data_IF_920260482371
#
_entry.id   IF_920260482371
#
_cell.length_a   1.000
_cell.length_b   1.000
_cell.length_c   1.000
_cell.angle_alpha   90.00
_cell.angle_beta   90.00
_cell.angle_gamma   90.00
#
_symmetry.space_group_name_H-M   'P 1'
#
loop_
_entity.id
_entity.type
_entity.pdbx_description
1 polymer ?
#
# COMPACT_ATOMS: atom_id res chain seq x y z
N UNK A 1 1.43 17.34 71.96
CA UNK A 1 2.52 16.30 71.47
C UNK A 1 2.15 14.84 71.67
N UNK A 2 1.01 14.55 70.11
CA UNK A 2 0.32 13.19 70.06
C UNK A 2 1.39 12.53 69.51
N UNK A 3 1.81 11.04 69.99
CA UNK A 3 2.59 10.39 69.43
C UNK A 3 1.49 9.71 68.12
N UNK A 4 1.80 9.31 67.10
CA UNK A 4 1.31 8.26 65.98
C UNK A 4 2.31 7.09 65.69
N UNK A 5 1.51 5.71 66.38
CA UNK A 5 2.58 4.75 66.41
C UNK A 5 2.06 4.13 64.97
N UNK A 6 2.69 4.20 63.97
CA UNK A 6 2.60 3.17 62.83
C UNK A 6 2.64 1.50 62.77
N UNK A 7 2.07 1.12 62.47
CA UNK A 7 1.67 -0.30 62.77
C UNK A 7 2.40 -1.33 61.19
N UNK A 8 3.31 -1.26 61.32
CA UNK A 8 4.17 -2.38 59.87
C UNK A 8 3.55 -3.80 59.97
N UNK A 9 2.82 -3.70 58.77
CA UNK A 9 1.52 -5.01 58.42
C UNK A 9 2.47 -5.93 57.09
N UNK A 10 2.76 -6.79 57.47
CA UNK A 10 3.46 -7.79 56.34
C UNK A 10 2.57 -8.38 55.34
N UNK A 11 2.97 -7.23 54.12
CA UNK A 11 1.87 -7.73 52.70
C UNK A 11 3.05 -9.30 52.09
N UNK A 12 2.16 -10.49 52.86
CA UNK A 12 2.46 -11.91 51.79
C UNK A 12 2.08 -11.84 50.23
N UNK A 13 3.54 -11.92 49.90
CA UNK A 13 3.54 -11.34 48.41
C UNK A 13 3.07 -13.38 47.90
N UNK A 14 2.39 -12.87 47.42
CA UNK A 14 1.50 -14.34 46.65
C UNK A 14 2.33 -14.53 45.18
N UNK A 15 3.79 -14.58 45.30
CA UNK A 15 4.52 -15.32 44.62
C UNK A 15 4.67 -16.99 44.09
N UNK A 16 3.54 -16.86 42.93
CA UNK A 16 3.31 -18.47 42.08
C UNK A 16 2.26 -18.61 41.23
N UNK A 17 2.14 -17.75 39.93
CA UNK A 17 1.36 -19.03 39.07
C UNK A 17 1.27 -17.27 37.43
N UNK A 18 3.03 -17.08 37.28
CA UNK A 18 2.87 -16.55 35.81
C UNK A 18 3.80 -16.77 35.15
N UNK A 19 4.28 -18.19 34.97
CA UNK A 19 5.61 -18.85 33.92
C UNK A 19 5.29 -19.22 32.63
N UNK A 20 3.98 -19.88 32.85
CA UNK A 20 3.76 -20.63 31.58
C UNK A 20 3.13 -19.98 30.48
N UNK A 21 2.61 -18.68 30.33
CA UNK A 21 1.97 -18.07 29.50
C UNK A 21 3.72 -17.46 28.81
N UNK A 22 4.48 -16.48 29.65
CA UNK A 22 5.37 -15.86 28.81
C UNK A 22 6.52 -16.97 28.06
N UNK A 23 6.66 -18.29 28.59
CA UNK A 23 7.27 -19.10 28.25
C UNK A 23 6.38 -19.64 26.54
N UNK A 24 5.40 -19.19 26.42
CA UNK A 24 4.97 -19.63 25.24
C UNK A 24 4.88 -18.76 24.12
N UNK A 25 5.18 -17.51 24.63
CA UNK A 25 5.11 -16.17 23.66
C UNK A 25 6.47 -16.21 23.23
N UNK A 26 7.24 -16.91 23.84
CA UNK A 26 8.86 -16.50 23.80
C UNK A 26 9.15 -17.43 22.81
N UNK A 27 8.78 -18.71 22.21
CA UNK A 27 8.94 -19.53 21.61
C UNK A 27 8.41 -19.08 20.20
N UNK A 28 7.32 -18.85 20.33
CA UNK A 28 6.93 -17.97 19.19
C UNK A 28 7.45 -16.96 18.21
N UNK A 29 8.20 -16.08 19.04
CA UNK A 29 9.19 -14.79 18.54
C UNK A 29 10.13 -15.67 18.16
N UNK A 30 10.82 -16.81 17.89
CA UNK A 30 12.10 -17.24 17.20
C UNK A 30 12.24 -17.59 15.80
N UNK A 31 11.01 -17.57 15.20
CA UNK A 31 10.84 -17.32 13.62
C UNK A 31 10.42 -16.10 13.35
N UNK A 32 9.92 -14.90 13.96
CA UNK A 32 9.71 -13.86 13.05
C UNK A 32 10.32 -12.70 13.40
N UNK A 33 10.37 -11.77 12.64
CA UNK A 33 10.94 -10.13 12.78
C UNK A 33 9.73 -9.50 13.01
N UNK A 34 9.58 -9.16 13.98
CA UNK A 34 8.97 -7.92 14.52
C UNK A 34 9.03 -6.67 13.46
N UNK A 35 7.86 -6.57 13.02
CA UNK A 35 7.80 -4.92 12.26
C UNK A 35 8.00 -4.17 13.45
N UNK A 36 8.56 -2.42 12.79
CA UNK A 36 8.91 -1.58 14.04
C UNK A 36 7.49 -0.48 13.19
N UNK A 37 6.68 0.63 13.97
CA UNK A 37 6.01 1.16 13.55
C UNK A 37 6.67 2.06 12.65
N UNK A 38 6.25 2.77 11.51
CA UNK A 38 6.71 3.62 10.55
C UNK A 38 6.94 5.15 11.42
N UNK A 39 7.88 6.02 11.18
CA UNK A 39 8.28 6.77 11.88
C UNK A 39 7.39 8.25 11.73
N UNK A 40 6.61 8.98 12.62
CA UNK A 40 5.33 9.90 12.84
C UNK A 40 5.90 10.78 11.55
N UNK A 41 7.36 11.25 11.13
CA UNK A 41 7.87 12.08 9.70
C UNK A 41 7.51 11.76 8.50
N UNK A 42 7.63 10.10 8.02
CA UNK A 42 6.44 9.82 7.21
C UNK A 42 5.41 9.98 6.53
N UNK A 43 4.94 10.42 7.24
CA UNK A 43 3.19 10.70 7.27
C UNK A 43 3.16 12.25 7.22
N UNK A 44 3.98 13.04 6.89
CA UNK A 44 4.20 14.42 6.66
C UNK A 44 4.59 14.66 5.52
N UNK A 45 3.72 16.01 5.12
CA UNK A 45 4.13 16.17 3.66
C UNK A 45 5.70 16.51 3.35
N UNK A 46 6.45 16.10 2.08
CA UNK A 46 7.73 16.10 1.51
C UNK A 46 7.64 17.40 0.78
N UNK A 47 8.96 18.01 1.03
CA UNK A 47 9.33 19.40 0.20
C UNK A 47 8.95 19.40 -1.75
N UNK A 48 9.43 17.95 -1.76
CA UNK A 48 9.73 17.22 -2.72
C UNK A 48 8.60 16.48 -3.89
N UNK A 49 7.34 16.66 -4.17
CA UNK A 49 6.11 16.11 -4.42
C UNK A 49 6.26 15.33 -5.17
N UNK A 50 5.91 14.05 -5.85
CA UNK A 50 5.30 13.89 -7.08
C UNK A 50 4.19 13.98 -7.49
N UNK A 51 3.79 13.80 -8.87
CA UNK A 51 2.79 13.84 -9.12
C UNK A 51 1.78 12.57 -9.69
N UNK A 52 0.18 12.56 -9.59
CA UNK A 52 -0.42 11.64 -9.99
C UNK A 52 -1.08 11.80 -10.76
N UNK A 53 -1.08 10.88 -11.73
CA UNK A 53 -1.96 11.30 -13.42
C UNK A 53 -3.04 10.16 -13.60
N UNK A 54 -4.13 10.36 -13.68
CA UNK A 54 -5.21 9.56 -14.41
C UNK A 54 -4.54 9.18 -15.91
N UNK A 55 -4.93 7.90 -16.00
CA UNK A 55 -4.55 7.51 -17.69
C UNK A 55 -5.82 6.38 -17.98
N UNK A 56 -6.56 6.73 -18.98
CA UNK A 56 -7.40 6.03 -19.41
C UNK A 56 -7.08 5.03 -20.77
N UNK A 57 -7.70 3.76 -20.63
CA UNK A 57 -6.99 3.21 -21.91
C UNK A 57 -8.46 2.50 -21.96
N UNK A 58 -7.92 2.13 -23.60
CA UNK A 58 -9.30 0.87 -24.17
C UNK A 58 -8.31 -0.78 -24.38
N UNK A 59 -9.29 -0.84 -23.85
CA UNK A 59 -9.34 -2.90 -23.87
C UNK A 59 -10.82 -3.57 -23.98
N UNK A 60 -10.84 -4.92 -23.15
CA UNK A 60 -12.02 -5.06 -23.64
C UNK A 60 -12.24 -5.68 -22.36
N UNK A 61 -13.48 -6.48 -22.04
CA UNK A 61 -13.95 -7.21 -21.15
C UNK A 61 -13.79 -9.16 -21.40
N UNK A 62 -12.60 -9.31 -20.78
CA UNK A 62 -12.44 -10.44 -21.01
C UNK A 62 -13.02 -11.90 -20.52
N UNK A 63 -13.86 -11.29 -19.50
CA UNK A 63 -14.70 -12.39 -19.26
C UNK A 63 -15.62 -12.69 -19.71
N UNK A 64 -16.00 -12.09 -21.18
CA UNK A 64 -17.12 -12.22 -21.95
C UNK A 64 -17.06 -12.88 -22.86
N UNK A 65 -17.13 -13.61 -23.64
CA UNK A 65 -16.67 -14.67 -25.24
C UNK A 65 -16.88 -13.29 -26.61
N UNK A 66 -17.52 -12.66 -25.97
CA UNK A 66 -17.98 -11.39 -27.39
C UNK A 66 -16.93 -10.45 -26.87
N UNK A 67 -16.27 -10.54 -26.18
CA UNK A 67 -15.15 -8.92 -25.74
C UNK A 67 -15.53 -7.94 -26.09
N UNK A 68 -16.42 -7.31 -25.63
CA UNK A 68 -16.97 -6.31 -25.66
C UNK A 68 -15.94 -5.14 -25.55
N UNK A 69 -15.62 -3.87 -26.25
CA UNK A 69 -14.95 -3.12 -25.89
C UNK A 69 -14.85 -1.95 -24.61
N UNK A 70 -14.46 -2.09 -23.72
CA UNK A 70 -14.12 -1.27 -22.58
C UNK A 70 -13.52 -0.18 -22.42
N UNK A 71 -13.69 0.92 -21.12
CA UNK A 71 -12.56 2.24 -21.21
C UNK A 71 -11.82 1.60 -19.85
N UNK A 72 -10.48 1.49 -19.58
CA UNK A 72 -10.70 1.02 -18.13
C UNK A 72 -9.75 2.31 -17.16
N UNK A 73 -9.18 2.86 -16.03
CA UNK A 73 -8.30 3.58 -15.41
C UNK A 73 -7.50 2.66 -15.11
N UNK A 74 -6.10 3.94 -15.23
CA UNK A 74 -5.21 3.67 -14.07
C UNK A 74 -4.58 4.95 -13.58
N UNK A 75 -4.07 4.80 -12.26
CA UNK A 75 -3.10 5.94 -11.97
C UNK A 75 -1.73 5.93 -11.87
N UNK A 76 -1.20 6.92 -11.50
CA UNK A 76 0.29 6.45 -12.58
C UNK A 76 0.76 7.88 -11.69
N UNK A 77 1.89 7.40 -9.93
CA UNK A 77 2.52 8.24 -9.63
C UNK A 77 3.57 8.27 -10.16
N UNK A 78 4.16 9.73 -10.65
CA UNK A 78 5.93 10.44 -11.41
C UNK A 78 6.51 10.70 -9.91
N UNK A 79 7.55 10.53 -10.11
CA UNK A 79 8.60 11.17 -8.66
C UNK A 79 8.64 12.42 -9.05
N UNK A 80 9.20 13.05 -8.01
CA UNK A 80 9.57 14.64 -8.03
C UNK A 80 10.83 14.55 -9.33
N UNK A 81 10.60 15.67 -10.33
CA UNK A 81 11.71 15.19 -11.11
C UNK A 81 11.49 14.39 -11.80
N UNK A 82 10.48 13.81 -12.14
CA UNK A 82 10.59 12.81 -13.45
C UNK A 82 10.43 13.54 -14.63
N UNK A 83 11.81 12.83 -15.15
CA UNK A 83 11.95 13.16 -16.59
C UNK A 83 11.93 11.97 -17.55
N UNK A 84 10.62 12.19 -18.99
CA UNK A 84 11.05 11.14 -19.97
C UNK A 84 11.88 10.75 -20.33
N UNK A 85 12.92 11.89 -20.77
CA UNK A 85 14.28 11.71 -21.35
C UNK A 85 14.98 10.88 -20.84
N UNK A 86 15.15 10.77 -19.62
CA UNK A 86 16.09 9.98 -18.63
C UNK A 86 16.59 8.31 -19.39
N UNK A 87 17.32 8.31 -19.87
CA UNK A 87 18.55 7.23 -20.31
C UNK A 87 18.45 5.76 -19.69
N UNK A 88 18.55 6.50 -17.97
CA UNK A 88 18.21 5.30 -17.06
C UNK A 88 17.11 4.72 -16.97
N UNK A 89 16.14 5.24 -16.94
CA UNK A 89 14.84 5.52 -17.24
C UNK A 89 14.34 4.58 -15.30
N UNK A 90 13.17 5.02 -15.05
CA UNK A 90 13.18 3.85 -13.71
C UNK A 90 12.70 3.09 -12.92
N UNK A 91 12.60 2.57 -12.28
CA UNK A 91 11.64 1.23 -11.80
C UNK A 91 10.55 1.71 -12.04
N UNK A 92 9.80 0.43 -12.26
CA UNK A 92 7.55 0.88 -11.99
C UNK A 92 7.65 -0.53 -10.86
N UNK A 93 6.50 0.06 -9.95
CA UNK A 93 6.12 -1.07 -9.34
C UNK A 93 4.42 -0.75 -9.79
N UNK A 94 4.07 -2.07 -9.81
CA UNK A 94 2.63 -2.22 -10.76
C UNK A 94 1.71 -2.56 -9.29
N UNK A 95 0.93 -1.53 -8.91
CA UNK A 95 -0.37 -1.92 -7.27
C UNK A 95 -0.95 -2.34 -7.90
N UNK A 96 -2.10 -3.30 -6.90
CA UNK A 96 -3.41 -3.96 -7.36
C UNK A 96 -3.99 -3.12 -6.01
N UNK A 97 -5.46 -2.85 -6.23
CA UNK A 97 -6.08 -2.84 -4.81
C UNK A 97 -6.47 -4.12 -4.29
N UNK A 98 -7.02 -4.26 -3.07
CA UNK A 98 -8.07 -5.42 -2.79
C UNK A 98 -9.75 -5.36 -3.08
N UNK A 99 -10.39 -6.39 -2.70
CA UNK A 99 -11.64 -6.79 -3.01
C UNK A 99 -12.34 -4.77 -2.70
N UNK A 100 -13.29 -4.46 -3.23
CA UNK A 100 -14.01 -2.79 -2.98
C UNK A 100 -13.27 -2.22 -2.98
N UNK A 101 -12.15 -2.13 -3.30
CA UNK A 101 -11.29 -1.01 -4.14
C UNK A 101 -11.67 -0.76 -5.32
N UNK A 102 -10.59 0.74 -5.65
CA UNK A 102 -11.05 1.14 -6.98
C UNK A 102 -9.21 1.49 -7.29
N UNK A 103 -9.33 1.47 -8.51
CA UNK A 103 -7.62 2.15 -8.98
C UNK A 103 -7.80 3.92 -8.95
N UNK A 104 -6.28 4.11 -8.12
CA UNK A 104 -5.90 5.02 -7.51
C UNK A 104 -6.45 4.87 -6.23
N UNK A 105 -6.72 4.65 -5.43
CA UNK A 105 -7.21 4.49 -3.93
C UNK A 105 -5.57 4.16 -3.19
N UNK A 106 -4.77 3.88 -3.43
CA UNK A 106 -3.17 3.57 -3.17
C UNK A 106 -3.11 5.58 -2.83
N UNK A 107 -3.45 6.22 -3.73
CA UNK A 107 -3.11 7.67 -3.84
C UNK A 107 -3.98 8.64 -2.93
N UNK A 108 -5.20 7.95 -2.69
CA UNK A 108 -5.97 8.94 -1.91
C UNK A 108 -6.25 8.69 -0.46
N UNK A 109 -6.19 7.52 -0.05
CA UNK A 109 -6.29 6.52 1.01
C UNK A 109 -5.72 8.11 2.03
N UNK A 110 -6.43 7.76 3.68
CA UNK A 110 -6.40 9.02 4.44
C UNK A 110 -5.75 10.07 3.87
N UNK A 111 -6.48 10.95 3.05
CA UNK A 111 -6.58 12.45 2.56
C UNK A 111 -4.45 11.90 1.80
N UNK A 112 -4.50 11.11 1.40
CA UNK A 112 -3.06 10.78 0.45
C UNK A 112 -2.27 10.12 1.59
N UNK A 113 -1.94 9.52 2.81
CA UNK A 113 -1.09 9.54 3.55
C UNK A 113 -0.07 8.65 2.55
N UNK A 114 -0.42 7.64 1.77
CA UNK A 114 0.97 6.64 1.31
C UNK A 114 1.60 7.71 -0.08
N UNK A 115 0.55 8.52 -0.80
CA UNK A 115 1.36 9.08 -2.00
C UNK A 115 2.70 10.28 -0.90
N UNK A 116 2.37 10.51 0.21
CA UNK A 116 3.07 11.48 1.06
C UNK A 116 4.48 10.98 1.63
N UNK A 117 4.19 9.34 1.80
CA UNK A 117 5.00 8.33 2.19
C UNK A 117 6.14 8.47 1.22
N UNK A 118 5.39 7.74 -0.04
CA UNK A 118 6.31 7.60 -1.12
C UNK A 118 7.57 9.05 -1.30
N UNK A 119 6.57 10.10 -1.38
CA UNK A 119 7.83 11.33 -1.60
C UNK A 119 8.97 11.56 -0.38
N UNK A 120 8.28 11.46 0.94
CA UNK A 120 9.32 11.66 1.85
C UNK A 120 10.26 10.13 2.01
N UNK A 121 9.72 9.49 1.62
CA UNK A 121 10.81 7.88 1.37
C UNK A 121 11.78 7.95 0.46
N UNK A 122 11.66 8.67 -0.80
CA UNK A 122 12.24 9.42 -2.09
C UNK A 122 13.26 10.53 -1.58
N UNK A 123 12.73 11.50 -0.95
CA UNK A 123 13.09 12.68 -0.32
C UNK A 123 14.48 12.67 0.47
N UNK A 124 14.21 11.45 1.22
CA UNK A 124 15.35 10.80 1.82
C UNK A 124 16.03 9.88 1.47
N UNK A 125 15.72 9.54 0.44
CA UNK A 125 16.71 8.90 -0.27
C UNK A 125 16.65 7.03 0.11
N UNK A 126 15.39 6.77 0.98
CA UNK A 126 15.19 5.70 1.44
C UNK A 126 14.99 4.58 0.66
N UNK A 127 14.56 5.10 -0.05
CA UNK A 127 13.81 3.92 -1.91
C UNK A 127 14.41 5.06 -2.93
N UNK A 128 14.93 4.52 -4.39
CA UNK A 128 15.11 5.15 -5.43
C UNK A 128 13.65 5.47 -5.95
N UNK A 129 13.75 6.93 -6.94
CA UNK A 129 12.78 7.64 -7.60
C UNK A 129 12.19 6.10 -8.61
N UNK A 130 11.05 6.28 -8.76
CA UNK A 130 10.84 5.18 -9.22
C UNK A 130 8.48 5.38 -9.84
N UNK A 131 8.52 4.53 -10.55
CA UNK A 131 6.60 5.04 -11.29
C UNK A 131 5.98 4.17 -10.50
N UNK A 132 4.90 4.72 -10.35
CA UNK A 132 4.29 3.24 -9.30
C UNK A 132 2.57 3.61 -10.27
N UNK A 133 2.05 2.59 -10.40
CA UNK A 133 0.95 2.49 -11.41
C UNK A 133 0.05 1.59 -10.56
N UNK A 134 -0.65 2.30 -10.73
CA UNK A 134 -2.46 1.91 -9.13
C UNK A 134 -2.84 1.53 -10.52
N UNK A 135 -3.28 -0.13 -11.00
CA UNK A 135 -4.37 -0.44 -12.14
C UNK A 135 -5.61 -0.94 -11.25
N UNK A 136 -6.46 -1.05 -11.64
CA UNK A 136 -7.61 -2.08 -11.55
C UNK A 136 -8.12 -3.29 -12.00
N UNK A 137 -8.12 -4.39 -11.66
CA UNK A 137 -8.74 -5.45 -12.43
C UNK A 137 -10.11 -5.73 -12.71
N UNK A 138 -11.13 -4.51 -11.88
CA UNK A 138 -12.60 -4.16 -12.24
C UNK A 138 -12.89 -3.55 -13.31
N UNK A 139 -13.46 -3.76 -14.43
CA UNK A 139 -14.03 -3.33 -15.83
C UNK A 139 -14.55 -2.05 -15.18
N UNK A 140 -15.41 -2.07 -13.91
CA UNK A 140 -16.19 -0.66 -14.19
C UNK A 140 -15.04 0.29 -12.83
N UNK A 141 -14.01 0.13 -12.78
CA UNK A 141 -13.51 0.59 -11.35
C UNK A 141 -14.11 1.14 -10.32
N UNK A 142 -15.18 0.46 -9.91
CA UNK A 142 -15.83 0.27 -8.70
C UNK A 142 -16.45 -0.26 -8.27
N UNK A 143 -16.64 -0.88 -6.75
CA UNK A 143 -16.88 -1.70 -5.88
C UNK A 143 -17.96 -2.17 -6.14
N UNK A 144 -17.66 -3.84 -5.96
CA UNK A 144 -18.60 -5.39 -6.74
C UNK A 144 -18.83 -5.98 -5.71
N UNK A 145 -19.31 -7.32 -6.44
CA UNK A 145 -19.85 -8.47 -5.70
C UNK A 145 -17.88 -9.34 -6.13
N UNK A 146 -17.94 -9.88 -4.91
CA UNK A 146 -16.69 -10.54 -4.73
C UNK A 146 -16.12 -11.66 -5.78
N UNK A 147 -17.74 -12.56 -6.16
CA UNK A 147 -17.26 -13.15 -7.47
C UNK A 147 -17.12 -12.75 -8.55
N UNK A 148 -17.38 -11.77 -8.92
CA UNK A 148 -17.37 -10.49 -10.35
C UNK A 148 -15.99 -10.07 -10.02
N UNK A 149 -15.41 -9.92 -8.99
CA UNK A 149 -14.08 -9.60 -9.00
C UNK A 149 -12.77 -10.59 -9.14
N UNK A 150 -13.16 -11.77 -8.41
CA UNK A 150 -12.48 -13.23 -8.54
C UNK A 150 -12.31 -13.02 -10.52
N UNK A 151 -13.15 -13.13 -11.00
CA UNK A 151 -13.43 -13.81 -12.49
C UNK A 151 -12.72 -12.41 -13.15
N UNK A 152 -13.08 -11.00 -12.88
CA UNK A 152 -11.76 -10.21 -13.65
C UNK A 152 -10.50 -10.43 -13.48
N UNK A 153 -10.25 -10.61 -11.95
CA UNK A 153 -8.62 -10.85 -11.26
C UNK A 153 -8.03 -11.85 -12.41
N UNK A 154 -8.70 -13.40 -12.19
CA UNK A 154 -8.43 -13.74 -12.85
C UNK A 154 -7.94 -13.63 -13.99
N UNK A 155 -8.52 -13.13 -14.98
CA UNK A 155 -7.93 -13.26 -16.35
C UNK A 155 -7.46 -11.74 -16.80
N UNK A 156 -7.15 -10.63 -15.52
CA UNK A 156 -6.27 -9.54 -15.80
C UNK A 156 -5.08 -9.18 -16.54
N UNK A 157 -4.45 -10.77 -16.39
CA UNK A 157 -2.97 -11.04 -17.15
C UNK A 157 -3.14 -10.17 -18.78
N UNK A 158 -4.50 -10.39 -19.19
CA UNK A 158 -4.96 -10.11 -20.78
C UNK A 158 -4.48 -8.27 -20.47
N UNK A 159 -5.25 -7.61 -19.80
CA UNK A 159 -4.63 -6.20 -19.79
C UNK A 159 -3.14 -5.91 -20.18
N UNK A 160 -2.32 -6.68 -19.24
CA UNK A 160 -0.78 -6.68 -19.22
C UNK A 160 -0.50 -6.92 -20.47
N UNK A 161 -1.32 -8.09 -20.92
CA UNK A 161 -0.26 -7.89 -22.55
C UNK A 161 -0.80 -7.30 -23.54
N UNK A 162 -1.87 -7.09 -23.86
CA UNK A 162 -2.27 -6.16 -24.62
C UNK A 162 -2.09 -4.74 -24.14
N UNK A 163 -2.44 -4.14 -23.27
CA UNK A 163 -2.17 -3.04 -22.93
C UNK A 163 -0.94 -2.45 -22.56
N UNK A 164 0.52 -3.68 -23.11
CA UNK A 164 2.02 -3.76 -22.75
C UNK A 164 2.28 -2.05 -24.16
N UNK A 165 1.32 -1.70 -24.79
CA UNK A 165 1.42 -0.34 -25.64
C UNK A 165 0.53 0.70 -24.84
N UNK A 166 -0.40 0.80 -24.06
CA UNK A 166 -0.67 1.68 -23.02
C UNK A 166 0.28 1.85 -21.91
N UNK A 167 1.37 1.11 -21.54
CA UNK A 167 2.15 1.47 -19.95
C UNK A 167 3.42 2.22 -20.54
N UNK A 168 3.34 2.36 -22.28
CA UNK A 168 4.72 3.03 -22.52
C UNK A 168 4.21 4.57 -22.83
N UNK A 169 3.96 5.24 -21.22
CA UNK A 169 3.52 6.15 -21.06
C UNK A 169 4.73 7.13 -22.16
N UNK A 170 3.47 7.94 -23.17
CA UNK A 170 4.82 9.48 -23.02
C UNK A 170 3.79 10.95 -22.01
N UNK A 171 4.00 10.67 -20.67
CA UNK A 171 3.60 11.20 -19.86
C UNK A 171 5.04 12.28 -20.00
N UNK A 172 4.55 13.61 -20.96
CA UNK A 172 5.08 14.61 -20.96
C UNK A 172 5.10 15.54 -19.44
#
# INVERSE_FOLDING_TARGET
MKKLTILMMPIFTCVLSCTSAETKMTTLLQNYTVTTAIPKAYFSTAAKQGTVHLIEYATYDYTQAARPAITKKAYVYLPYGYNADDIKGYNTLFYMHGWTGIAGELFTIGNGFIKNMFDVMIEKGDIQPLIIVAATFDNDNAPQDFSRSVDELGIFHHDFRNASRVFKLPIK
#
